data_IF_018715269170
#
_entry.id   IF_018715269170
#
_cell.length_a   1.000
_cell.length_b   1.000
_cell.length_c   1.000
_cell.angle_alpha   90.00
_cell.angle_beta   90.00
_cell.angle_gamma   90.00
#
_symmetry.space_group_name_H-M   'P 1'
#
loop_
_entity.id
_entity.type
_entity.pdbx_description
1 polymer ?
#
# COMPACT_ATOMS: atom_id res chain seq x y z
N UNK A 1 0.09 -32.11 70.26
CA UNK A 1 0.98 -31.23 71.43
C UNK A 1 2.07 -32.14 71.25
N UNK A 2 3.29 -30.85 71.43
CA UNK A 2 4.36 -31.65 71.44
C UNK A 2 5.31 -31.65 69.98
N UNK A 3 6.26 -31.06 69.43
CA UNK A 3 7.17 -30.95 68.84
C UNK A 3 8.64 -31.01 69.54
N UNK A 4 9.73 -31.88 69.07
CA UNK A 4 11.08 -31.16 69.69
C UNK A 4 11.43 -30.82 68.24
N UNK A 5 12.23 -29.85 67.21
CA UNK A 5 13.47 -29.20 67.70
C UNK A 5 14.57 -30.29 67.18
N UNK A 6 15.12 -29.94 65.79
CA UNK A 6 16.44 -29.11 65.38
C UNK A 6 17.82 -29.71 64.90
N UNK A 7 18.39 -29.83 63.83
CA UNK A 7 19.87 -29.80 63.18
C UNK A 7 20.18 -29.52 61.96
N UNK A 8 20.74 -28.22 61.57
CA UNK A 8 21.03 -27.84 60.91
C UNK A 8 22.33 -28.56 60.71
N UNK A 9 23.08 -28.66 59.27
CA UNK A 9 24.05 -28.67 58.57
C UNK A 9 24.81 -28.61 57.21
N UNK A 10 25.76 -27.48 56.38
CA UNK A 10 25.28 -27.48 55.43
C UNK A 10 26.38 -27.77 54.39
N UNK A 11 25.88 -27.86 53.18
CA UNK A 11 27.24 -27.71 52.06
C UNK A 11 26.53 -28.74 51.18
N UNK A 12 26.51 -28.67 49.51
CA UNK A 12 27.24 -27.92 48.83
C UNK A 12 26.88 -27.22 47.18
N UNK A 13 26.85 -26.16 47.06
CA UNK A 13 26.44 -25.11 45.64
C UNK A 13 27.06 -26.53 44.36
N UNK A 14 26.06 -27.15 43.81
CA UNK A 14 27.06 -27.57 42.20
C UNK A 14 26.13 -26.54 41.30
N UNK A 15 26.22 -25.54 39.98
CA UNK A 15 26.03 -25.41 38.91
C UNK A 15 25.32 -26.33 38.11
N UNK A 16 23.73 -26.04 37.53
CA UNK A 16 23.88 -26.97 36.61
C UNK A 16 23.82 -26.54 35.85
N UNK A 17 25.41 -27.05 35.19
CA UNK A 17 26.02 -26.36 34.00
C UNK A 17 24.93 -27.22 32.75
N UNK A 18 24.97 -27.00 31.35
CA UNK A 18 24.91 -26.94 30.28
C UNK A 18 24.23 -28.26 29.82
N UNK A 19 22.67 -28.21 29.67
CA UNK A 19 22.17 -29.21 29.07
C UNK A 19 22.09 -29.32 27.72
N UNK A 20 22.73 -30.33 27.17
CA UNK A 20 23.54 -31.08 25.67
C UNK A 20 22.29 -30.68 24.91
N UNK A 21 22.28 -30.43 23.53
CA UNK A 21 21.24 -30.18 22.47
C UNK A 21 20.77 -30.80 22.04
N UNK A 22 19.39 -31.82 21.75
CA UNK A 22 19.14 -32.84 21.38
C UNK A 22 18.99 -33.05 19.78
N UNK A 23 19.24 -33.50 19.17
CA UNK A 23 19.25 -33.27 17.63
C UNK A 23 17.94 -34.36 17.50
N UNK A 24 17.01 -33.30 17.08
CA UNK A 24 16.01 -33.36 16.03
C UNK A 24 14.54 -32.64 16.37
N UNK A 25 14.91 -31.79 16.90
CA UNK A 25 13.27 -30.74 17.21
C UNK A 25 13.49 -29.49 16.24
N UNK A 26 13.22 -29.67 14.69
CA UNK A 26 13.07 -28.88 13.68
C UNK A 26 11.98 -28.05 14.28
N UNK A 27 12.32 -27.22 14.71
CA UNK A 27 11.75 -25.57 15.02
C UNK A 27 10.59 -25.34 13.46
N UNK A 28 9.27 -26.23 13.51
CA UNK A 28 8.80 -25.52 12.56
C UNK A 28 8.37 -24.00 12.42
N UNK A 29 8.85 -23.19 11.39
CA UNK A 29 8.29 -21.66 11.53
C UNK A 29 7.21 -22.04 11.41
N UNK A 30 5.73 -21.47 12.25
CA UNK A 30 4.83 -21.01 12.09
C UNK A 30 4.52 -19.93 10.88
N UNK A 31 4.23 -20.94 9.60
CA UNK A 31 3.69 -20.15 8.47
C UNK A 31 2.31 -19.54 8.40
N UNK A 32 2.05 -18.71 9.34
CA UNK A 32 0.73 -18.39 8.82
C UNK A 32 0.95 -16.93 9.71
N UNK A 33 1.43 -15.88 9.43
CA UNK A 33 1.25 -14.69 9.00
C UNK A 33 0.70 -14.54 7.54
N UNK A 34 -0.23 -15.28 7.65
CA UNK A 34 -1.19 -14.28 6.38
C UNK A 34 -1.64 -12.84 6.22
N UNK A 35 0.03 -11.89 6.28
CA UNK A 35 -0.31 -10.57 5.63
C UNK A 35 -1.24 -10.88 5.00
N UNK A 36 -2.25 -10.50 5.09
CA UNK A 36 -3.61 -10.12 3.75
C UNK A 36 -3.11 -8.83 3.96
N UNK A 37 -2.52 -8.97 2.58
CA UNK A 37 -2.42 -7.34 1.73
C UNK A 37 -3.72 -6.89 1.41
N UNK A 38 -4.57 -6.16 2.37
CA UNK A 38 -5.95 -5.74 2.04
C UNK A 38 -5.68 -4.62 1.03
N UNK A 39 -5.51 -5.57 -0.61
CA UNK A 39 -5.47 -4.55 -1.91
C UNK A 39 -6.66 -3.90 -1.94
N UNK A 40 -6.57 -2.65 -1.72
CA UNK A 40 -7.95 -1.93 -1.99
C UNK A 40 -8.79 -2.50 -2.81
N UNK A 41 -9.87 -2.37 -2.97
CA UNK A 41 -10.31 -2.63 -4.43
C UNK A 41 -10.55 -1.39 -5.29
N UNK A 42 -10.05 -2.02 -6.26
CA UNK A 42 -10.09 -1.46 -7.64
C UNK A 42 -11.20 -0.70 -7.85
N UNK A 43 -11.09 0.68 -8.01
CA UNK A 43 -13.23 1.16 -8.46
C UNK A 43 -13.13 1.40 -9.80
N UNK A 44 -14.19 1.52 -10.55
CA UNK A 44 -14.49 1.65 -11.84
C UNK A 44 -14.89 2.91 -11.72
N UNK A 45 -15.05 4.01 -13.27
CA UNK A 45 -15.44 5.08 -13.43
C UNK A 45 -16.04 5.57 -13.08
N UNK A 46 -17.60 4.60 -13.33
CA UNK A 46 -18.98 4.99 -13.25
C UNK A 46 -18.76 5.48 -11.18
N UNK A 47 -18.16 4.46 -10.46
CA UNK A 47 -18.15 4.16 -9.26
C UNK A 47 -17.56 5.37 -8.21
N UNK A 48 -16.99 6.66 -9.17
CA UNK A 48 -16.90 7.89 -8.55
C UNK A 48 -17.50 8.66 -8.25
N UNK A 49 -17.35 9.70 -6.86
CA UNK A 49 -18.12 10.44 -5.94
C UNK A 49 -17.30 11.40 -5.76
N UNK A 50 -17.56 12.86 -5.87
CA UNK A 50 -16.92 13.94 -5.39
C UNK A 50 -15.89 13.73 -4.03
N UNK A 51 -16.62 12.98 -2.66
CA UNK A 51 -15.97 12.88 -1.65
C UNK A 51 -15.33 11.31 -1.53
N UNK A 52 -15.10 10.76 -2.39
CA UNK A 52 -14.35 9.36 -2.14
C UNK A 52 -12.92 9.68 -2.41
N UNK A 53 -12.19 9.49 -1.12
CA UNK A 53 -10.63 9.49 -1.17
C UNK A 53 -9.70 7.90 -1.41
N UNK A 54 -8.60 8.32 -1.30
CA UNK A 54 -8.06 7.07 -1.16
C UNK A 54 -8.37 6.34 -2.85
N UNK A 55 -8.69 6.37 -3.63
CA UNK A 55 -8.69 5.69 -4.28
C UNK A 55 -8.03 5.07 -5.80
N UNK A 56 -8.21 4.01 -6.25
CA UNK A 56 -7.27 3.08 -6.39
C UNK A 56 -7.89 2.64 -8.17
N UNK A 57 -7.98 2.86 -9.28
CA UNK A 57 -8.39 2.41 -10.40
C UNK A 57 -7.63 2.39 -11.66
N UNK A 58 -8.28 1.63 -12.30
CA UNK A 58 -7.16 1.27 -13.67
C UNK A 58 -7.63 2.00 -14.65
N UNK A 59 -7.40 2.68 -15.64
CA UNK A 59 -8.13 3.48 -17.31
C UNK A 59 -6.73 3.37 -18.21
N UNK A 60 -7.20 3.51 -19.25
CA UNK A 60 -6.45 4.08 -20.81
C UNK A 60 -6.62 5.31 -21.17
N UNK A 61 -5.77 6.20 -21.09
CA UNK A 61 -5.77 7.45 -21.46
C UNK A 61 -5.71 7.34 -23.35
N UNK A 62 -7.33 8.39 -23.39
CA UNK A 62 -7.88 8.40 -24.86
C UNK A 62 -7.17 9.54 -25.52
N UNK A 63 -7.01 10.34 -24.75
CA UNK A 63 -6.53 12.13 -25.56
C UNK A 63 -6.20 13.22 -24.23
N UNK A 64 -5.25 13.85 -24.77
CA UNK A 64 -4.67 14.50 -24.16
C UNK A 64 -5.50 16.15 -24.63
N UNK A 65 -5.29 17.16 -23.78
CA UNK A 65 -5.72 18.32 -23.71
C UNK A 65 -7.17 18.67 -24.39
N UNK A 66 -7.81 17.54 -24.87
CA UNK A 66 -9.56 18.15 -26.12
C UNK A 66 -10.35 17.58 -25.09
N UNK A 67 -10.67 19.15 -24.28
CA UNK A 67 -11.76 18.89 -23.65
C UNK A 67 -12.81 19.98 -23.83
N UNK A 68 -13.94 19.72 -24.61
CA UNK A 68 -14.94 20.68 -25.04
C UNK A 68 -14.94 22.33 -24.32
N UNK A 69 -14.83 21.73 -22.95
CA UNK A 69 -14.68 22.81 -22.02
C UNK A 69 -13.41 23.74 -22.02
N UNK A 70 -12.35 23.23 -22.69
CA UNK A 70 -11.03 23.93 -22.60
C UNK A 70 -10.47 24.26 -23.96
N UNK A 71 -10.17 24.80 -24.53
CA UNK A 71 -10.19 25.33 -26.17
C UNK A 71 -9.12 25.89 -25.98
N UNK A 72 -7.56 24.95 -25.16
CA UNK A 72 -6.20 25.62 -25.30
C UNK A 72 -6.06 23.90 -24.98
N UNK A 73 -5.67 23.48 -26.29
CA UNK A 73 -4.67 21.72 -26.55
C UNK A 73 -3.54 21.28 -25.87
N UNK A 74 -3.39 23.19 -25.09
CA UNK A 74 -1.47 22.16 -24.50
C UNK A 74 -1.94 22.32 -22.67
N UNK A 75 -0.45 21.89 -22.42
CA UNK A 75 -0.23 21.31 -20.71
C UNK A 75 -0.04 23.28 -20.05
N UNK A 76 -1.07 23.11 -19.40
CA UNK A 76 -0.72 25.00 -18.67
C UNK A 76 0.00 24.61 -17.62
N UNK A 77 0.87 26.17 -17.23
CA UNK A 77 1.37 26.07 -16.23
C UNK A 77 0.42 26.94 -15.11
N UNK A 78 0.45 26.78 -13.80
CA UNK A 78 -0.33 27.88 -12.73
C UNK A 78 0.39 28.93 -12.38
N UNK A 79 0.35 30.05 -11.66
CA UNK A 79 0.72 31.25 -11.28
C UNK A 79 2.21 30.85 -10.75
N UNK A 80 2.22 29.66 -10.07
CA UNK A 80 3.09 28.84 -9.03
C UNK A 80 4.02 28.15 -9.55
N UNK A 81 4.30 28.32 -11.76
CA UNK A 81 4.77 27.66 -12.54
C UNK A 81 4.27 25.98 -12.56
N UNK A 82 3.75 25.73 -12.20
CA UNK A 82 3.07 24.37 -11.74
C UNK A 82 2.79 23.78 -12.92
N UNK A 83 3.19 22.84 -13.80
CA UNK A 83 2.83 22.15 -14.97
C UNK A 83 1.26 21.62 -14.54
N UNK A 84 0.19 21.71 -15.20
CA UNK A 84 -0.74 20.74 -15.66
C UNK A 84 -1.10 20.14 -17.12
N UNK A 85 -1.43 18.90 -16.84
CA UNK A 85 -1.56 17.96 -18.02
C UNK A 85 -3.12 17.63 -17.97
N UNK A 86 -3.47 17.47 -18.57
CA UNK A 86 -5.58 17.00 -18.37
C UNK A 86 -5.70 15.91 -19.78
N UNK A 87 -5.97 14.80 -19.74
CA UNK A 87 -6.12 13.63 -20.31
C UNK A 87 -7.60 13.12 -19.98
N UNK A 88 -8.30 12.84 -20.92
CA UNK A 88 -9.67 11.83 -20.99
C UNK A 88 -9.56 10.54 -20.55
N UNK A 89 -9.38 9.83 -19.40
CA UNK A 89 -9.07 8.47 -18.92
C UNK A 89 -10.37 7.69 -19.25
N UNK A 90 -10.58 6.65 -19.63
CA UNK A 90 -11.19 5.74 -19.56
C UNK A 90 -11.05 4.15 -19.11
N UNK A 91 -11.96 3.67 -18.37
CA UNK A 91 -12.28 2.06 -18.32
C UNK A 91 -14.22 1.78 -19.32
N UNK A 92 -13.97 0.40 -18.62
CA UNK A 92 -15.46 -0.03 -19.16
C UNK A 92 -16.48 0.11 -18.98
N UNK A 93 -16.77 1.03 -17.82
CA UNK A 93 -17.48 1.89 -17.30
C UNK A 93 -17.87 3.19 -17.44
N UNK A 94 -17.12 3.86 -18.03
CA UNK A 94 -17.27 4.91 -18.69
C UNK A 94 -15.87 5.77 -18.85
N UNK A 95 -16.36 7.03 -19.22
CA UNK A 95 -14.57 8.61 -19.05
C UNK A 95 -14.85 9.25 -18.25
N UNK A 96 -13.24 9.89 -17.88
CA UNK A 96 -13.18 10.90 -17.26
C UNK A 96 -12.25 11.95 -17.17
N UNK A 97 -11.79 13.11 -16.94
CA UNK A 97 -10.94 13.99 -17.12
C UNK A 97 -9.93 13.69 -15.58
N UNK A 98 -8.67 13.18 -16.51
CA UNK A 98 -7.48 13.08 -15.05
C UNK A 98 -6.91 14.63 -15.41
N UNK A 99 -6.17 15.29 -14.15
CA UNK A 99 -5.82 15.87 -14.25
C UNK A 99 -4.37 15.66 -13.45
N UNK A 100 -3.47 15.71 -14.28
CA UNK A 100 -1.97 15.31 -13.29
C UNK A 100 -1.29 16.66 -13.52
N UNK A 101 -0.59 16.74 -12.24
CA UNK A 101 0.45 18.18 -11.46
C UNK A 101 2.20 18.04 -11.49
N UNK A 102 2.50 18.89 -12.15
CA UNK A 102 3.56 18.47 -12.55
C UNK A 102 3.98 17.95 -13.72
N UNK A 103 5.73 17.51 -14.00
CA UNK A 103 6.00 16.94 -15.42
C UNK A 103 5.61 15.23 -15.25
N UNK A 104 5.54 14.90 -14.43
CA UNK A 104 4.81 13.23 -14.55
C UNK A 104 3.74 13.30 -15.54
N UNK A 105 2.92 14.08 -15.63
CA UNK A 105 1.59 14.43 -16.57
C UNK A 105 2.09 14.63 -17.99
N UNK A 106 3.75 15.15 -18.15
CA UNK A 106 3.45 15.34 -19.53
C UNK A 106 4.44 13.98 -20.30
N UNK A 107 4.68 13.28 -19.21
CA UNK A 107 5.38 11.64 -19.31
C UNK A 107 4.92 10.67 -20.37
N UNK A 108 3.58 10.66 -20.05
CA UNK A 108 2.28 10.01 -20.78
C UNK A 108 1.75 10.31 -21.48
N UNK A 109 1.17 9.09 -22.37
CA UNK A 109 1.11 9.68 -23.82
C UNK A 109 -0.66 8.34 -23.84
N UNK A 110 -1.03 9.66 -25.15
CA UNK A 110 -2.43 8.85 -25.24
C UNK A 110 -2.18 7.17 -25.88
N UNK A 111 -3.01 5.95 -25.23
CA UNK A 111 -2.85 4.85 -25.81
C UNK A 111 -1.84 4.09 -24.17
N UNK A 112 -1.85 4.78 -23.23
CA UNK A 112 -1.03 4.29 -22.17
C UNK A 112 -1.86 3.66 -21.12
N UNK A 113 -2.25 2.31 -20.68
CA UNK A 113 -3.04 1.98 -19.59
C UNK A 113 -2.09 2.30 -18.29
N UNK A 114 -2.80 2.70 -17.42
CA UNK A 114 -1.74 3.39 -16.16
C UNK A 114 -2.89 2.82 -15.21
N UNK A 115 -2.60 3.01 -13.92
CA UNK A 115 -3.01 2.70 -12.43
C UNK A 115 -2.68 3.48 -11.67
N UNK A 116 -3.70 4.58 -10.98
CA UNK A 116 -3.94 5.97 -10.42
C UNK A 116 -3.84 5.01 -9.05
N UNK A 117 -3.01 5.33 -7.98
CA UNK A 117 -3.46 5.29 -6.43
C UNK A 117 -3.65 6.38 -5.91
N UNK A 118 -4.25 6.52 -4.85
CA UNK A 118 -4.26 7.13 -3.46
C UNK A 118 -4.88 8.82 -4.09
N UNK A 119 -5.38 8.90 -4.91
CA UNK A 119 -6.00 9.75 -5.42
C UNK A 119 -7.65 10.30 -4.91
#
# INVERSE_FOLDING_TARGET
>A
MNRPHMGRGPGTNIPNQGGIPIPGQISRPNANSQSSSSASPSLTVIEMRPNRKNITFECILLDQGKSKYSPLEEPRRTLENNLITTYVAADKSGSIHVVFWGEAGASLKTGDIIRIQGG
#
